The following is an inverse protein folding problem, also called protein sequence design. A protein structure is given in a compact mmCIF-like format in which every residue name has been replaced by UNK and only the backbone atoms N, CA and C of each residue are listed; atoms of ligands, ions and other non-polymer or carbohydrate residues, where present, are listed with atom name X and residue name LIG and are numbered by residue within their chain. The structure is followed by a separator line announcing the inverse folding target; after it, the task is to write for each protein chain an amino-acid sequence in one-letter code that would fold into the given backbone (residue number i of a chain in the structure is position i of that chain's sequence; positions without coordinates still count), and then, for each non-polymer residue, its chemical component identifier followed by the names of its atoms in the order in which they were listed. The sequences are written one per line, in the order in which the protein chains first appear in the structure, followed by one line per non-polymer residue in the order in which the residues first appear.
data_IF_521834626034
#
_entry.id   IF_521834626034
#
_cell.length_a   1.000
_cell.length_b   1.000
_cell.length_c   1.000
_cell.angle_alpha   90.00
_cell.angle_beta   90.00
_cell.angle_gamma   90.00
#
_symmetry.space_group_name_H-M   'P 1'
#
loop_
_entity.id
_entity.type
_entity.pdbx_description
1 polymer ?
#
# COMPACT_ATOMS: atom_id res chain seq x y z
N UNK A 1 7.01 -14.07 -3.55
CA UNK A 1 6.80 -15.78 -4.08
C UNK A 1 7.97 -16.35 -4.48
N UNK A 2 8.28 -17.88 -4.29
CA UNK A 2 9.40 -18.44 -4.41
C UNK A 2 9.01 -20.19 -5.46
N UNK A 3 9.18 -20.48 -6.22
CA UNK A 3 8.45 -21.40 -7.29
C UNK A 3 10.19 -22.48 -7.82
N UNK A 4 10.18 -23.26 -7.08
CA UNK A 4 10.98 -24.25 -6.81
C UNK A 4 10.84 -25.74 -7.09
N UNK A 5 11.96 -27.04 -7.28
CA UNK A 5 11.52 -27.94 -7.01
C UNK A 5 12.54 -28.21 -5.81
N UNK A 6 11.61 -29.69 -4.86
CA UNK A 6 12.15 -30.71 -3.57
C UNK A 6 12.30 -31.90 -3.94
N UNK A 7 12.84 -32.70 -4.47
CA UNK A 7 13.26 -34.58 -4.59
C UNK A 7 11.99 -34.39 -6.11
N UNK A 8 12.67 -33.61 -6.91
CA UNK A 8 11.43 -33.62 -8.19
C UNK A 8 10.11 -33.51 -8.16
N UNK A 9 9.33 -33.10 -7.05
CA UNK A 9 8.55 -32.46 -6.96
C UNK A 9 8.49 -30.88 -7.02
N UNK A 10 6.93 -30.02 -7.51
CA UNK A 10 7.02 -28.85 -7.61
C UNK A 10 6.95 -28.21 -5.83
N UNK A 11 7.48 -27.00 -5.52
CA UNK A 11 7.23 -26.53 -4.65
C UNK A 11 7.19 -24.87 -4.49
N UNK A 12 6.08 -24.40 -4.02
CA UNK A 12 5.68 -23.06 -3.81
C UNK A 12 6.05 -22.41 -2.27
N UNK A 13 6.48 -21.44 -2.41
CA UNK A 13 7.05 -20.72 -0.75
C UNK A 13 6.62 -19.17 -0.93
N UNK A 14 5.92 -18.72 0.39
CA UNK A 14 5.85 -17.40 0.55
C UNK A 14 6.63 -16.92 1.22
N UNK A 15 7.55 -15.73 0.97
CA UNK A 15 8.55 -15.46 2.02
C UNK A 15 8.19 -13.82 2.58
N UNK A 16 8.45 -13.73 3.81
CA UNK A 16 7.74 -12.55 4.30
C UNK A 16 8.98 -11.76 4.59
N UNK A 17 8.47 -10.19 5.21
CA UNK A 17 9.68 -9.40 5.07
C UNK A 17 11.00 -9.85 6.58
N UNK A 18 10.05 -10.51 7.02
CA UNK A 18 10.63 -11.41 7.56
C UNK A 18 11.83 -11.73 7.92
N UNK A 19 11.77 -12.35 6.60
CA UNK A 19 12.30 -13.76 5.85
C UNK A 19 11.77 -14.99 6.91
N UNK A 20 10.78 -15.01 6.82
CA UNK A 20 10.15 -16.06 6.70
C UNK A 20 10.00 -17.42 5.76
N UNK A 21 10.09 -18.67 5.69
CA UNK A 21 9.42 -19.20 5.01
C UNK A 21 8.21 -20.16 4.99
N UNK A 22 7.57 -20.26 3.97
CA UNK A 22 5.79 -20.71 4.42
C UNK A 22 5.74 -21.73 2.85
N UNK A 23 5.91 -22.77 3.28
CA UNK A 23 4.99 -24.08 1.82
C UNK A 23 3.96 -23.76 1.69
N UNK A 24 3.41 -23.54 0.71
CA UNK A 24 2.31 -23.69 -0.19
C UNK A 24 2.39 -24.68 -0.98
N UNK A 25 1.21 -26.09 -0.27
CA UNK A 25 0.50 -26.63 -1.19
C UNK A 25 -0.20 -26.46 -2.21
N UNK A 26 -0.50 -27.00 -2.86
CA UNK A 26 -1.68 -27.88 -4.12
C UNK A 26 -1.50 -26.78 -5.47
N UNK A 27 -0.57 -26.21 -5.53
CA UNK A 27 0.07 -24.86 -6.62
C UNK A 27 0.18 -25.65 -7.55
N UNK A 28 0.22 -24.95 -9.04
CA UNK A 28 0.86 -25.44 -10.03
C UNK A 28 1.10 -24.11 -10.75
N UNK A 29 2.41 -24.54 -11.58
CA UNK A 29 2.84 -22.80 -12.10
C UNK A 29 3.23 -23.86 -13.79
N UNK A 30 2.64 -23.81 -14.64
CA UNK A 30 2.98 -24.61 -15.48
C UNK A 30 3.82 -24.07 -16.78
N UNK A 31 4.77 -25.03 -17.40
CA UNK A 31 5.38 -24.23 -18.42
C UNK A 31 4.71 -24.28 -19.39
N UNK A 32 4.83 -23.03 -20.66
CA UNK A 32 4.32 -22.44 -21.72
C UNK A 32 3.57 -23.90 -22.89
N UNK A 33 4.76 -24.44 -22.68
CA UNK A 33 5.09 -25.83 -24.17
C UNK A 33 4.93 -27.03 -23.03
N UNK A 34 4.42 -27.43 -21.89
CA UNK A 34 4.37 -28.53 -20.85
C UNK A 34 3.64 -28.46 -19.54
N UNK A 35 2.13 -28.31 -19.61
CA UNK A 35 1.27 -28.15 -18.76
C UNK A 35 1.66 -29.17 -17.32
N UNK A 36 2.34 -30.24 -17.31
CA UNK A 36 2.83 -31.38 -16.89
C UNK A 36 4.16 -31.07 -16.19
N UNK A 37 4.80 -29.80 -16.72
CA UNK A 37 5.95 -29.61 -16.17
C UNK A 37 6.02 -28.02 -15.47
N UNK A 38 6.81 -28.11 -14.72
CA UNK A 38 7.07 -26.43 -13.72
C UNK A 38 8.16 -25.69 -13.51
N UNK A 39 8.09 -24.54 -13.44
CA UNK A 39 9.03 -23.61 -13.30
C UNK A 39 9.51 -24.33 -11.89
N UNK A 40 11.42 -23.34 -12.17
CA UNK A 40 12.05 -23.81 -11.49
C UNK A 40 13.21 -22.45 -11.15
N UNK A 41 13.04 -21.74 -9.89
CA UNK A 41 14.52 -20.67 -9.47
C UNK A 41 13.53 -19.59 -10.57
N UNK A 42 12.13 -19.43 -9.78
CA UNK A 42 11.26 -18.20 -9.85
C UNK A 42 11.07 -17.67 -8.65
N UNK A 43 11.26 -16.37 -8.56
CA UNK A 43 11.28 -14.91 -7.65
C UNK A 43 10.42 -14.41 -7.86
N UNK A 44 9.41 -13.85 -7.62
CA UNK A 44 7.83 -13.12 -7.70
C UNK A 44 7.85 -12.20 -6.62
N UNK A 45 7.46 -11.17 -6.89
CA UNK A 45 7.45 -10.08 -5.83
C UNK A 45 5.68 -9.36 -5.78
N UNK A 46 5.13 -9.56 -4.73
CA UNK A 46 3.92 -9.80 -4.63
C UNK A 46 3.01 -9.40 -3.21
N UNK A 47 1.41 -9.36 -3.38
CA UNK A 47 1.02 -9.02 -1.96
C UNK A 47 -0.26 -10.10 -1.84
N UNK A 48 -0.37 -10.75 -1.04
CA UNK A 48 -1.38 -12.04 -0.41
C UNK A 48 -2.78 -10.88 0.11
N UNK A 49 -4.08 -10.56 -0.77
CA UNK A 49 -4.94 -9.94 -0.65
C UNK A 49 -6.56 -11.05 -0.06
N UNK A 50 -7.54 -10.27 0.64
CA UNK A 50 -8.42 -10.80 0.89
C UNK A 50 -9.49 -10.40 0.40
N UNK A 51 -10.13 -10.42 -0.83
CA UNK A 51 -11.36 -10.25 -1.30
C UNK A 51 -12.51 -10.60 -1.05
N UNK A 52 -13.49 -9.49 -0.92
CA UNK A 52 -15.27 -9.83 -0.66
C UNK A 52 -15.39 -9.76 -1.81
N UNK A 53 -16.04 -10.93 -2.45
CA UNK A 53 -17.13 -11.46 -3.67
C UNK A 53 -18.40 -11.72 -2.92
N UNK A 54 -19.31 -10.94 -3.16
CA UNK A 54 -20.85 -10.95 -2.75
C UNK A 54 -20.89 -11.93 -1.35
N UNK A 55 -19.92 -11.53 -0.27
CA UNK A 55 -20.39 -12.08 1.11
C UNK A 55 -19.00 -12.86 0.98
N UNK A 56 -18.55 -13.74 0.22
CA UNK A 56 -17.51 -14.74 -0.02
C UNK A 56 -16.38 -13.90 0.50
N UNK A 57 -15.53 -14.63 1.13
CA UNK A 57 -14.02 -14.18 1.57
C UNK A 57 -13.02 -14.84 0.72
N UNK A 58 -12.43 -14.40 -0.34
CA UNK A 58 -11.34 -15.20 -1.36
C UNK A 58 -9.99 -14.59 -0.62
N UNK A 59 -9.02 -15.78 -1.61
CA UNK A 59 -7.86 -15.14 -0.79
C UNK A 59 -7.40 -15.02 -2.34
N UNK A 60 -6.43 -13.51 -3.04
CA UNK A 60 -5.71 -14.00 -4.07
C UNK A 60 -4.05 -13.27 -3.99
N UNK A 61 -3.59 -13.79 -4.42
CA UNK A 61 -1.78 -13.47 -4.31
C UNK A 61 -1.84 -12.45 -5.93
N UNK A 62 -1.81 -10.96 -5.39
CA UNK A 62 -1.39 -9.76 -6.48
C UNK A 62 0.24 -9.97 -6.71
N UNK A 63 0.92 -9.77 -8.23
CA UNK A 63 2.31 -10.14 -8.59
C UNK A 63 1.87 -9.23 -9.17
N UNK A 64 2.97 -8.08 -8.61
CA UNK A 64 3.04 -6.91 -9.15
C UNK A 64 4.43 -6.66 -9.27
N UNK A 65 5.93 -7.61 -9.25
CA UNK A 65 7.17 -7.58 -10.22
C UNK A 65 7.67 -9.10 -10.40
N UNK A 66 9.05 -9.09 -10.37
CA UNK A 66 9.34 -10.73 -11.51
C UNK A 66 11.18 -10.47 -10.95
N UNK A 67 11.92 -10.98 -10.37
CA UNK A 67 13.24 -10.73 -9.57
C UNK A 67 14.09 -12.08 -10.89
N UNK A 68 13.59 -12.76 -10.76
CA UNK A 68 14.15 -14.40 -11.56
C UNK A 68 12.89 -15.25 -12.18
N UNK A 69 13.12 -15.49 -12.92
CA UNK A 69 12.27 -16.85 -13.75
C UNK A 69 13.34 -18.05 -14.79
N UNK A 70 12.67 -19.27 -14.31
CA UNK A 70 13.97 -19.82 -14.15
C UNK A 70 14.82 -19.99 -14.57
N UNK A 71 15.95 -19.75 -13.10
CA UNK A 71 16.78 -19.36 -13.17
C UNK A 71 17.58 -17.83 -13.23
N UNK A 72 16.94 -17.17 -14.45
CA UNK A 72 17.33 -16.90 -15.32
C UNK A 72 16.85 -15.06 -14.33
N UNK A 73 18.16 -14.05 -13.47
CA UNK A 73 18.02 -13.10 -12.84
C UNK A 73 17.34 -11.92 -13.88
N UNK A 74 16.65 -11.42 -13.40
CA UNK A 74 15.90 -9.89 -14.30
C UNK A 74 15.96 -8.50 -13.13
N UNK A 75 16.73 -8.70 -12.38
CA UNK A 75 16.69 -7.98 -11.20
C UNK A 75 17.26 -6.24 -12.20
N UNK A 76 18.19 -6.35 -13.20
CA UNK A 76 18.92 -5.38 -14.06
C UNK A 76 17.72 -4.74 -15.21
N UNK A 77 17.09 -5.40 -14.92
CA UNK A 77 15.61 -5.09 -16.41
C UNK A 77 14.80 -3.83 -16.24
N UNK A 78 14.02 -3.34 -17.10
CA UNK A 78 13.30 -2.32 -16.64
C UNK A 78 11.92 -3.21 -15.96
N UNK A 79 11.33 -2.48 -15.57
CA UNK A 79 10.09 -3.04 -15.01
C UNK A 79 8.78 -3.65 -15.94
N UNK A 80 8.94 -2.65 -17.08
CA UNK A 80 8.04 -3.39 -18.26
C UNK A 80 8.44 -4.50 -18.84
N UNK A 81 9.75 -4.98 -18.60
CA UNK A 81 10.50 -5.83 -19.64
C UNK A 81 10.48 -7.40 -18.53
N UNK A 82 10.28 -6.95 -16.77
CA UNK A 82 10.18 -7.72 -15.67
C UNK A 82 8.86 -8.40 -16.10
N UNK A 83 8.04 -7.61 -15.86
CA UNK A 83 6.57 -7.33 -16.07
C UNK A 83 6.22 -8.44 -17.55
N UNK A 84 6.73 -7.79 -17.84
CA UNK A 84 6.38 -8.23 -19.79
C UNK A 84 6.97 -9.91 -20.02
N UNK A 85 7.82 -10.55 -18.93
CA UNK A 85 8.58 -11.61 -18.59
C UNK A 85 7.71 -12.63 -17.96
N UNK A 86 7.15 -11.96 -16.71
CA UNK A 86 6.13 -12.65 -16.35
C UNK A 86 4.67 -12.75 -16.96
N UNK A 87 4.16 -11.78 -17.41
CA UNK A 87 2.89 -12.30 -17.89
C UNK A 87 2.79 -13.50 -18.81
N UNK A 88 4.12 -13.22 -19.68
CA UNK A 88 4.05 -13.96 -20.89
C UNK A 88 4.41 -15.56 -20.53
N UNK A 89 6.15 -15.73 -19.65
CA UNK A 89 6.40 -16.57 -19.69
C UNK A 89 5.83 -17.58 -17.88
N UNK A 90 4.91 -16.92 -17.81
CA UNK A 90 4.63 -17.52 -16.36
C UNK A 90 2.94 -17.07 -15.86
N UNK A 91 2.40 -16.39 -16.72
CA UNK A 91 1.12 -15.76 -16.32
C UNK A 91 0.23 -16.50 -17.27
N UNK A 92 0.43 -16.50 -18.55
CA UNK A 92 -0.52 -16.51 -19.40
C UNK A 92 -0.25 -18.06 -19.31
N UNK A 93 0.10 -19.29 -19.12
CA UNK A 93 0.70 -20.61 -18.87
C UNK A 93 -0.56 -20.62 -17.60
N UNK A 94 -0.27 -20.45 -16.59
CA UNK A 94 -1.26 -20.57 -15.63
C UNK A 94 -2.38 -19.76 -16.07
N UNK A 95 -3.09 -19.36 -16.39
CA UNK A 95 -4.30 -18.60 -16.89
C UNK A 95 -4.86 -19.77 -17.82
N UNK A 96 -4.03 -20.10 -18.33
CA UNK A 96 -4.52 -21.30 -19.86
C UNK A 96 -4.83 -22.30 -19.27
N UNK A 97 -4.26 -22.88 -17.97
CA UNK A 97 -4.31 -24.18 -16.95
C UNK A 97 -5.77 -23.77 -16.56
N UNK A 98 -5.30 -22.95 -15.48
CA UNK A 98 -7.05 -22.18 -15.38
C UNK A 98 -8.06 -22.51 -15.57
N UNK A 99 -8.11 -22.17 -16.84
CA UNK A 99 -9.55 -22.01 -17.62
C UNK A 99 -9.83 -23.32 -18.40
N UNK A 100 -8.91 -23.81 -18.77
CA UNK A 100 -8.83 -25.14 -19.20
C UNK A 100 -9.35 -26.53 -18.15
N UNK A 101 -9.00 -26.03 -16.51
CA UNK A 101 -9.58 -27.04 -15.46
C UNK A 101 -9.85 -26.37 -14.54
N UNK A 102 -11.37 -25.70 -14.69
CA UNK A 102 -11.63 -24.99 -13.45
C UNK A 102 -12.55 -25.64 -12.16
N UNK A 103 -12.30 -26.89 -12.44
CA UNK A 103 -12.36 -28.10 -11.39
C UNK A 103 -11.55 -27.71 -10.49
N UNK A 104 -10.19 -28.17 -11.32
CA UNK A 104 -9.44 -28.67 -10.41
C UNK A 104 -8.53 -27.53 -9.47
N UNK A 105 -8.75 -25.80 -9.90
CA UNK A 105 -8.17 -24.79 -9.29
C UNK A 105 -8.99 -24.85 -8.13
N UNK A 106 -10.31 -25.75 -7.93
CA UNK A 106 -11.29 -25.25 -6.61
C UNK A 106 -9.99 -25.09 -5.71
N UNK A 107 -8.96 -26.41 -5.51
CA UNK A 107 -8.47 -26.79 -4.54
C UNK A 107 -6.85 -25.99 -4.97
N UNK A 108 -6.70 -24.90 -5.32
CA UNK A 108 -5.70 -24.02 -4.73
C UNK A 108 -6.12 -23.01 -3.73
N UNK A 109 -5.27 -22.78 -3.34
CA UNK A 109 -5.07 -22.46 -1.93
C UNK A 109 -5.53 -20.76 -2.07
N UNK A 110 -4.84 -20.01 -3.31
CA UNK A 110 -5.26 -18.59 -3.49
C UNK A 110 -5.17 -18.95 -5.01
N UNK A 111 -5.89 -17.52 -6.01
CA UNK A 111 -5.60 -17.30 -7.69
C UNK A 111 -4.59 -16.80 -7.47
N UNK A 112 -3.79 -16.50 -8.34
CA UNK A 112 -2.82 -15.58 -8.51
C UNK A 112 -3.23 -14.60 -9.87
N UNK A 113 -2.60 -12.82 -9.55
CA UNK A 113 -3.31 -11.97 -10.98
C UNK A 113 -2.30 -11.50 -10.77
N UNK A 114 -1.65 -11.48 -12.05
CA UNK A 114 -1.24 -9.92 -12.11
C UNK A 114 -1.94 -8.62 -11.53
N UNK A 115 -0.99 -7.45 -11.16
CA UNK A 115 -1.23 -6.11 -10.76
C UNK A 115 -1.91 -5.84 -11.66
N UNK A 116 -2.80 -4.82 -12.12
CA UNK A 116 -2.82 -3.88 -13.23
C UNK A 116 -2.07 -2.99 -12.89
N UNK A 117 -1.25 -2.66 -13.77
CA UNK A 117 -0.38 -1.31 -14.11
C UNK A 117 -1.07 -0.04 -14.67
N UNK A 118 -1.47 1.11 -14.05
CA UNK A 118 -1.31 2.40 -15.03
C UNK A 118 -0.11 3.37 -15.20
N UNK A 119 -0.18 4.10 -16.08
CA UNK A 119 1.19 4.69 -16.71
C UNK A 119 0.22 5.96 -15.42
N UNK A 120 2.10 6.75 -14.77
CA UNK A 120 1.61 7.53 -13.90
C UNK A 120 1.00 9.25 -13.69
N UNK A 121 0.39 9.25 -15.40
CA UNK A 121 -0.66 10.14 -15.42
C UNK A 121 -1.91 9.35 -15.84
N UNK A 122 -2.20 7.91 -15.29
CA UNK A 122 -3.19 7.81 -16.22
C UNK A 122 -4.45 7.54 -14.54
N UNK A 123 -4.39 8.57 -13.68
CA UNK A 123 -4.40 8.35 -12.09
C UNK A 123 -6.26 8.78 -12.19
N UNK A 124 -6.51 9.30 -12.84
CA UNK A 124 -8.19 9.59 -12.84
C UNK A 124 -8.76 8.35 -13.31
N UNK A 125 -8.14 7.18 -14.35
CA UNK A 125 -8.92 5.74 -14.16
C UNK A 125 -8.43 5.03 -12.77
N UNK A 126 -7.44 5.23 -12.04
CA UNK A 126 -6.69 4.23 -11.12
C UNK A 126 -7.87 4.90 -10.27
N UNK A 127 -8.19 6.29 -9.50
CA UNK A 127 -9.27 6.93 -8.88
C UNK A 127 -10.88 6.81 -9.14
N UNK A 128 -11.18 6.81 -9.93
CA UNK A 128 -12.45 6.46 -10.44
C UNK A 128 -12.89 5.44 -11.08
N UNK A 129 -12.32 4.51 -11.75
CA UNK A 129 -12.23 3.29 -12.68
C UNK A 129 -12.04 1.72 -12.12
N UNK A 130 -10.75 2.03 -10.97
CA UNK A 130 -10.00 0.98 -10.58
C UNK A 130 -10.40 0.50 -9.63
N UNK A 131 -9.63 1.58 -8.40
CA UNK A 131 -9.82 1.69 -7.12
C UNK A 131 -11.29 1.06 -6.61
N UNK A 132 -12.11 1.90 -6.86
CA UNK A 132 -13.56 1.51 -6.85
C UNK A 132 -14.39 -0.04 -6.97
N UNK A 133 -13.67 -0.60 -8.08
CA UNK A 133 -13.31 -2.00 -8.28
C UNK A 133 -13.25 -2.77 -7.58
N UNK A 134 -12.08 -2.64 -6.37
CA UNK A 134 -11.46 -3.69 -5.97
C UNK A 134 -12.27 -3.92 -4.68
N UNK A 135 -12.27 -5.37 -4.22
CA UNK A 135 -12.95 -6.40 -3.46
C UNK A 135 -12.09 -6.02 -2.54
N UNK A 136 -10.85 -5.60 -2.19
CA UNK A 136 -10.24 -5.87 -1.10
C UNK A 136 -9.84 -3.99 -1.11
N UNK A 137 -9.56 -3.93 0.20
CA UNK A 137 -9.13 -2.39 1.05
C UNK A 137 -7.45 -1.77 0.32
N UNK A 138 -8.11 -0.41 -0.22
CA UNK A 138 -6.77 0.21 -0.58
C UNK A 138 -6.21 1.11 -0.08
N UNK A 139 -5.33 1.37 0.73
CA UNK A 139 -4.34 2.71 1.57
C UNK A 139 -3.86 3.58 0.58
N UNK A 140 -3.78 3.42 -0.61
CA UNK A 140 -3.25 4.54 -1.47
C UNK A 140 -2.66 4.44 -2.95
N UNK A 141 -1.64 4.63 -3.35
CA UNK A 141 -0.90 4.11 -4.70
C UNK A 141 0.62 4.37 -3.99
N UNK A 142 0.77 3.48 -4.83
CA UNK A 142 2.46 2.88 -5.32
C UNK A 142 2.58 3.15 -6.64
N UNK A 143 3.73 4.14 -6.37
CA UNK A 143 4.69 4.37 -7.72
C UNK A 143 5.75 4.09 -8.26
N UNK A 144 6.31 3.39 -9.29
CA UNK A 144 6.99 2.69 -9.47
C UNK A 144 7.58 2.62 -10.28
N UNK A 145 8.95 3.07 -10.36
CA UNK A 145 9.90 3.41 -11.55
C UNK A 145 10.09 2.63 -13.09
N UNK A 146 9.61 2.98 -13.96
CA UNK A 146 9.53 1.88 -14.68
C UNK A 146 10.74 1.52 -15.85
N UNK A 147 11.78 2.66 -15.47
CA UNK A 147 13.35 2.33 -16.33
C UNK A 147 14.12 1.91 -15.76
N UNK A 148 14.29 2.31 -14.55
CA UNK A 148 14.87 1.53 -13.18
C UNK A 148 14.94 0.03 -13.26
N UNK A 149 16.17 -1.14 -13.02
CA UNK A 149 15.91 -2.27 -12.18
C UNK A 149 15.60 -2.70 -10.84
N UNK A 150 15.62 -3.24 -10.28
CA UNK A 150 14.94 -3.59 -9.18
C UNK A 150 15.93 -3.68 -8.00
N UNK A 151 15.88 -2.95 -6.89
CA UNK A 151 16.50 -2.39 -6.02
C UNK A 151 16.40 -3.56 -4.76
N UNK A 152 17.31 -4.01 -4.12
CA UNK A 152 17.02 -4.67 -2.57
C UNK A 152 17.01 -3.71 -1.22
N UNK A 153 16.06 -3.91 -0.46
CA UNK A 153 15.96 -3.12 0.69
C UNK A 153 15.03 -1.89 0.00
N UNK A 154 15.85 -0.61 0.99
CA UNK A 154 15.06 0.48 0.98
C UNK A 154 15.20 0.90 -0.86
N UNK A 155 14.69 1.37 -2.04
CA UNK A 155 14.18 2.51 -2.68
C UNK A 155 13.42 3.63 -2.98
N UNK A 156 14.77 5.04 -3.26
CA UNK A 156 14.04 6.16 -2.96
C UNK A 156 12.90 6.19 -4.32
N UNK A 157 13.08 5.64 -5.31
CA UNK A 157 12.38 5.59 -6.53
C UNK A 157 10.96 5.00 -6.60
N UNK A 158 10.51 3.97 -5.25
CA UNK A 158 9.24 3.50 -4.97
C UNK A 158 8.59 4.51 -4.19
N UNK A 159 7.50 5.40 -4.44
CA UNK A 159 7.47 6.36 -3.75
C UNK A 159 5.58 5.90 -3.54
N UNK A 160 5.23 5.71 -2.07
CA UNK A 160 3.70 5.40 -1.28
C UNK A 160 3.21 6.45 -1.38
N UNK A 161 1.93 6.41 -1.83
CA UNK A 161 1.15 8.13 -1.57
C UNK A 161 -0.15 7.50 -0.69
N UNK A 162 -0.65 8.22 0.36
CA UNK A 162 -1.90 8.11 0.88
C UNK A 162 -2.40 9.19 1.02
N UNK A 163 -4.18 8.65 1.00
CA UNK A 163 -4.55 10.12 1.39
C UNK A 163 -4.52 10.78 2.90
N UNK A 164 -4.73 11.91 2.88
CA UNK A 164 -4.30 12.65 4.15
C UNK A 164 -4.94 12.08 5.37
N UNK A 165 -6.63 11.84 5.11
CA UNK A 165 -7.16 11.34 5.88
C UNK A 165 -7.05 10.05 6.20
N UNK A 166 -5.94 9.07 5.61
CA UNK A 166 -5.69 7.91 6.57
C UNK A 166 -4.16 8.06 6.83
N UNK A 167 -3.77 9.13 7.05
CA UNK A 167 -2.74 9.28 8.28
C UNK A 167 -3.41 9.70 9.51
N UNK A 168 -3.50 8.75 10.42
CA UNK A 168 -3.87 8.68 11.22
C UNK A 168 -3.09 8.81 12.70
N UNK A 169 -3.69 9.46 14.05
CA UNK A 169 -2.88 9.36 15.08
C UNK A 169 -3.96 8.96 16.43
N UNK A 170 -3.33 7.65 16.98
CA UNK A 170 -4.17 7.59 17.96
C UNK A 170 -3.57 8.79 19.49
N UNK A 171 -4.97 9.32 19.64
CA UNK A 171 -4.70 9.65 21.02
C UNK A 171 -5.44 9.50 22.30
N UNK A 172 -5.08 10.25 23.53
CA UNK A 172 -6.46 10.33 24.53
C UNK A 172 -7.32 11.08 24.34
N UNK A 173 -8.30 10.58 24.82
CA UNK A 173 -9.56 12.34 24.51
C UNK A 173 -9.50 12.54 25.94
N UNK A 174 -9.77 13.76 26.51
CA UNK A 174 -9.92 14.22 27.45
C UNK A 174 -11.04 15.47 27.65
N UNK A 175 -12.07 15.02 28.24
CA UNK A 175 -13.02 15.77 28.14
C UNK A 175 -13.21 17.44 29.07
N UNK A 176 -13.23 18.08 28.77
CA UNK A 176 -13.36 19.46 29.53
C UNK A 176 -14.74 19.78 29.61
N UNK A 177 -15.42 19.91 30.49
CA UNK A 177 -17.21 20.52 30.72
C UNK A 177 -16.93 21.41 31.56
N UNK A 178 -17.94 22.33 31.12
CA UNK A 178 -18.53 23.60 31.54
C UNK A 178 -18.81 23.72 32.55
N UNK A 179 -18.67 24.75 33.95
CA UNK A 179 -18.83 24.56 34.96
C UNK A 179 -19.97 25.86 34.96
N UNK A 180 -21.41 25.26 35.24
CA UNK A 180 -22.34 25.79 35.80
C UNK A 180 -22.40 26.60 37.09
N UNK A 181 -22.99 27.72 37.56
CA UNK A 181 -23.05 28.45 38.99
C UNK A 181 -24.78 28.89 38.75
N UNK A 182 -24.89 27.89 39.64
CA UNK A 182 -26.98 28.18 40.23
C UNK A 182 -26.56 29.57 40.63
N UNK A 183 -27.50 30.67 40.26
CA UNK A 183 -27.83 32.03 40.61
C UNK A 183 -28.41 32.17 41.90
N UNK A 184 -29.27 30.66 42.12
CA UNK A 184 -30.60 30.75 43.42
C UNK A 184 -30.13 30.13 44.21
N UNK A 185 -29.19 29.38 43.61
CA UNK A 185 -28.37 28.53 45.18
C UNK A 185 -28.29 28.95 46.57
N UNK A 186 -28.83 28.76 47.61
CA UNK A 186 -28.69 29.00 49.20
C UNK A 186 -27.55 28.87 49.75
N UNK A 187 -26.58 28.30 49.42
CA UNK A 187 -25.19 28.10 49.48
C UNK A 187 -23.95 28.15 48.44
N UNK A 188 -23.16 29.24 48.51
CA UNK A 188 -22.01 28.88 48.02
C UNK A 188 -20.77 28.25 47.28
N UNK A 189 -21.07 27.00 48.79
CA UNK A 189 -20.38 25.99 47.76
C UNK A 189 -21.02 24.87 47.39
N UNK A 190 -22.57 25.18 46.81
CA UNK A 190 -23.03 24.08 46.36
C UNK A 190 -24.00 24.98 44.95
N UNK A 191 -23.05 25.77 44.59
CA UNK A 191 -23.66 26.55 43.86
C UNK A 191 -22.99 26.46 42.51
N UNK A 192 -21.79 25.88 42.19
CA UNK A 192 -21.57 25.30 40.94
C UNK A 192 -20.96 23.71 40.65
N UNK A 193 -21.67 23.05 39.69
CA UNK A 193 -21.66 21.78 39.55
C UNK A 193 -21.49 21.73 37.70
N UNK A 194 -20.84 20.54 37.58
CA UNK A 194 -20.45 20.21 35.82
C UNK A 194 -21.47 20.02 35.14
N UNK A 195 -21.73 20.81 33.86
CA UNK A 195 -23.03 20.93 32.83
C UNK A 195 -22.55 19.76 31.97
N UNK A 196 -23.14 18.77 31.85
CA UNK A 196 -22.83 17.23 31.28
C UNK A 196 -23.50 17.29 29.94
N UNK A 197 -24.60 18.27 29.84
CA UNK A 197 -25.54 18.37 28.99
C UNK A 197 -24.79 19.45 27.71
N UNK A 198 -24.27 20.42 28.00
CA UNK A 198 -23.87 20.87 27.19
C UNK A 198 -22.13 20.51 26.12
N UNK A 199 -21.90 20.80 25.41
CA UNK A 199 -21.15 20.53 24.56
C UNK A 199 -19.33 20.60 24.95
N UNK A 200 -18.69 19.60 25.73
CA UNK A 200 -17.34 19.39 26.11
C UNK A 200 -16.04 20.45 24.97
N UNK A 201 -15.16 20.56 25.70
CA UNK A 201 -14.14 20.88 25.04
C UNK A 201 -13.31 19.53 24.83
N UNK A 202 -13.10 19.30 23.81
CA UNK A 202 -12.47 17.77 23.70
C UNK A 202 -10.77 17.97 23.47
N UNK A 203 -10.48 17.82 24.29
CA UNK A 203 -8.89 18.03 24.18
C UNK A 203 -8.02 16.17 23.79
N UNK A 204 -6.91 16.53 23.23
CA UNK A 204 -6.36 15.27 22.65
C UNK A 204 -4.90 15.60 22.98
N UNK A 205 -4.27 14.24 24.18
CA UNK A 205 -3.15 13.97 24.88
C UNK A 205 -2.50 12.77 24.31
N UNK A 206 -1.23 13.56 23.84
CA UNK A 206 -0.35 12.59 23.57
C UNK A 206 0.80 11.96 24.38
N UNK A 207 1.05 10.55 24.09
CA UNK A 207 2.10 10.01 25.33
C UNK A 207 3.12 9.85 25.22
N UNK A 208 4.07 10.09 26.49
CA UNK A 208 5.29 10.63 26.65
C UNK A 208 5.83 9.23 27.43
N UNK A 209 5.29 8.28 27.45
CA UNK A 209 6.15 7.50 28.04
C UNK A 209 5.57 6.72 29.61
N UNK A 210 5.78 5.67 30.16
CA UNK A 210 5.19 5.29 31.27
C UNK A 210 3.56 5.92 31.13
N UNK A 211 3.24 6.30 32.84
CA UNK A 211 1.67 7.02 32.82
C UNK A 211 1.71 8.60 32.47
N UNK A 212 2.37 8.57 31.64
CA UNK A 212 2.66 10.43 30.89
C UNK A 212 1.76 10.87 30.25
N UNK A 213 0.57 11.53 29.78
CA UNK A 213 0.08 11.87 28.53
C UNK A 213 0.50 13.48 28.94
N UNK A 214 0.52 13.88 27.67
CA UNK A 214 0.13 15.49 27.45
C UNK A 214 -0.29 16.14 26.87
N UNK A 215 -1.04 17.61 27.25
CA UNK A 215 -1.99 18.42 25.92
C UNK A 215 -1.42 18.03 24.75
N UNK A 216 -1.76 17.99 23.67
CA UNK A 216 -1.28 17.87 22.32
C UNK A 216 -2.39 19.11 21.64
N UNK A 217 -3.46 18.77 21.67
CA UNK A 217 -4.23 19.79 21.00
C UNK A 217 -5.75 19.45 21.45
N UNK A 218 -6.69 20.23 20.30
CA UNK A 218 -8.15 19.94 19.87
C UNK A 218 -8.94 19.23 19.03
N UNK A 219 -10.10 18.86 19.83
CA UNK A 219 -10.52 17.46 18.97
C UNK A 219 -11.22 18.56 18.17
N UNK A 220 -11.87 18.58 16.78
CA UNK A 220 -12.88 19.39 16.44
C UNK A 220 -13.83 18.31 16.26
N UNK A 221 -15.19 18.51 17.26
CA UNK A 221 -16.38 17.75 16.65
C UNK A 221 -17.44 18.70 16.08
N UNK A 222 -18.07 18.19 15.17
CA UNK A 222 -19.87 18.99 15.42
C UNK A 222 -20.91 18.55 15.97
N UNK A 223 -21.79 19.38 16.43
CA UNK A 223 -22.82 19.41 17.53
C UNK A 223 -23.65 17.81 17.07
N UNK A 224 -23.56 17.69 15.97
CA UNK A 224 -24.23 15.81 15.44
C UNK A 224 -23.53 14.87 15.70
N UNK A 225 -22.16 15.36 15.28
CA UNK A 225 -21.26 13.91 16.09
C UNK A 225 -20.95 13.78 17.19
N UNK A 226 -21.39 14.94 17.79
CA UNK A 226 -21.22 14.83 19.47
C UNK A 226 -22.86 14.04 19.70
N UNK A 227 -23.40 14.35 19.76
CA UNK A 227 -24.85 13.67 19.78
C UNK A 227 -24.64 12.25 19.59
N UNK A 228 -23.71 11.65 18.54
CA UNK A 228 -23.60 10.24 18.34
C UNK A 228 -23.00 9.90 19.27
N UNK A 229 -21.47 10.50 19.70
CA UNK A 229 -21.26 9.65 20.64
C UNK A 229 -21.89 9.66 21.86
N UNK A 230 -23.07 11.02 22.09
CA UNK A 230 -23.77 10.37 23.33
C UNK A 230 -25.09 9.27 23.32
N UNK A 231 -24.73 8.88 21.83
CA UNK A 231 -25.83 7.94 21.90
C UNK A 231 -24.73 6.39 22.19
N UNK A 232 -24.06 6.45 22.15
CA UNK A 232 -22.92 5.20 22.52
C UNK A 232 -23.07 4.86 24.16
N UNK A 233 -23.88 5.66 24.88
CA UNK A 233 -24.20 5.41 26.67
C UNK A 233 -23.08 4.91 27.13
N UNK A 234 -21.88 5.09 26.90
CA UNK A 234 -20.16 4.37 27.38
C UNK A 234 -19.63 5.96 28.03
N UNK A 235 -19.19 5.52 28.92
CA UNK A 235 -17.72 6.70 29.32
C UNK A 235 -17.01 6.80 28.23
N UNK A 236 -16.61 8.36 27.62
CA UNK A 236 -15.94 8.25 26.68
C UNK A 236 -14.46 9.53 27.17
N UNK A 237 -14.88 10.06 28.55
CA UNK A 237 -13.45 10.12 28.63
C UNK A 237 -12.36 9.41 29.44
N UNK A 238 -10.98 9.80 29.18
CA UNK A 238 -9.80 9.50 29.06
C UNK A 238 -9.45 8.14 28.23
N UNK A 239 -10.14 7.93 27.16
CA UNK A 239 -10.39 7.00 26.29
C UNK A 239 -9.13 7.28 24.82
N UNK A 240 -8.88 5.75 24.56
CA UNK A 240 -8.04 6.38 23.16
C UNK A 240 -9.07 6.86 21.88
N UNK A 241 -8.78 7.54 21.47
CA UNK A 241 -9.13 7.39 19.60
C UNK A 241 -8.62 7.73 18.77
N UNK A 242 -9.04 6.83 17.75
CA UNK A 242 -8.18 7.15 16.24
C UNK A 242 -8.65 8.64 16.01
N UNK A 243 -7.71 9.33 15.37
CA UNK A 243 -8.06 10.71 14.62
C UNK A 243 -7.11 11.37 13.48
N UNK A 244 -7.56 11.74 12.48
CA UNK A 244 -7.22 12.39 11.65
C UNK A 244 -7.34 13.97 11.15
N UNK A 245 -6.24 14.77 10.69
CA UNK A 245 -6.37 16.17 10.23
C UNK A 245 -7.20 16.16 9.12
N UNK A 246 -7.96 17.17 9.32
CA UNK A 246 -9.12 17.60 7.86
C UNK A 246 -8.61 19.06 7.13
N UNK A 247 -9.32 19.18 6.03
CA UNK A 247 -8.18 20.02 5.26
C UNK A 247 -8.26 21.42 5.69
N UNK A 248 -8.26 21.49 6.69
CA UNK A 248 -8.75 23.24 7.59
C UNK A 248 -6.99 22.58 8.91
N UNK A 249 -6.99 21.66 8.58
CA UNK A 249 -5.92 20.89 9.99
C UNK A 249 -6.46 20.99 10.92
N UNK A 250 -7.83 20.70 11.17
CA UNK A 250 -8.05 20.89 12.48
C UNK A 250 -8.33 18.90 13.00
N UNK A 251 -8.28 18.48 14.04
CA UNK A 251 -8.10 17.43 14.19
C UNK A 251 -9.63 16.63 14.60
N UNK A 252 -9.90 15.54 14.10
CA UNK A 252 -11.01 14.67 13.21
C UNK A 252 -11.05 13.24 14.17
N UNK A 253 -12.26 12.93 14.98
CA UNK A 253 -12.59 12.14 15.55
C UNK A 253 -12.84 10.87 13.99
N UNK A 254 -12.06 9.72 14.06
CA UNK A 254 -12.40 8.21 13.28
C UNK A 254 -12.89 7.05 13.92
N UNK A 255 -12.30 6.50 15.17
CA UNK A 255 -13.04 5.60 16.12
C UNK A 255 -12.13 5.62 17.19
N UNK A 256 -13.33 4.83 17.76
CA UNK A 256 -12.53 4.06 19.31
C UNK A 256 -11.22 3.44 19.12
N UNK A 257 -10.32 3.08 19.95
CA UNK A 257 -9.27 2.18 19.87
C UNK A 257 -9.33 1.39 21.07
N UNK A 258 -10.82 0.70 21.59
CA UNK A 258 -10.39 -0.13 22.70
C UNK A 258 -9.63 -0.96 22.51
N UNK A 259 -8.75 -1.55 21.90
CA UNK A 259 -7.32 -2.54 21.71
C UNK A 259 -6.42 -1.67 22.26
N UNK A 260 -6.27 -0.27 22.69
CA UNK A 260 -4.97 0.65 23.29
C UNK A 260 -5.20 1.32 24.35
N UNK A 261 -4.32 1.07 25.45
CA UNK A 261 -4.49 1.23 26.91
C UNK A 261 -4.08 3.00 26.87
N UNK A 262 -2.98 3.48 25.82
CA UNK A 262 -2.91 4.12 25.63
C UNK A 262 -3.17 4.79 23.91
N UNK A 263 -2.52 6.33 23.77
CA UNK A 263 -2.35 7.05 22.64
C UNK A 263 -0.79 6.42 22.16
N UNK A 264 -0.51 7.06 20.70
CA UNK A 264 0.58 6.35 20.28
C UNK A 264 1.88 7.74 20.77
N UNK A 265 2.52 7.55 20.78
CA UNK A 265 4.00 7.94 21.51
C UNK A 265 4.11 9.18 20.66
N UNK A 266 4.51 10.64 21.47
CA UNK A 266 4.70 11.88 20.96
C UNK A 266 5.89 11.87 19.71
N UNK A 267 6.61 11.01 19.63
CA UNK A 267 7.79 11.01 18.71
C UNK A 267 7.27 10.49 17.08
N UNK A 268 6.02 9.30 17.32
CA UNK A 268 5.03 8.59 16.04
C UNK A 268 4.36 10.13 16.04
N UNK A 269 3.85 10.37 16.36
CA UNK A 269 2.88 11.97 16.26
C UNK A 269 3.52 13.11 15.72
N UNK A 270 4.74 13.43 15.81
CA UNK A 270 5.86 14.53 14.99
C UNK A 270 5.76 13.65 13.96
N UNK A 271 6.30 12.53 13.95
CA UNK A 271 6.42 12.05 12.31
C UNK A 271 5.32 11.80 11.33
N UNK A 272 4.08 11.79 12.04
CA UNK A 272 2.85 11.75 11.19
C UNK A 272 2.63 13.00 10.81
N UNK A 273 2.91 13.91 11.68
CA UNK A 273 2.20 15.66 11.07
C UNK A 273 3.81 16.28 10.34
N UNK A 274 4.58 15.28 10.11
CA UNK A 274 6.05 15.95 9.00
C UNK A 274 5.01 15.03 7.45
N UNK A 275 4.79 13.80 8.21
CA UNK A 275 4.17 13.21 6.31
C UNK A 275 2.69 13.80 5.99
N UNK A 276 2.13 14.46 7.18
CA UNK A 276 0.86 15.28 6.66
C UNK A 276 1.48 16.79 6.40
N UNK A 277 2.44 17.25 6.85
CA UNK A 277 2.87 18.43 6.36
C UNK A 277 3.10 18.22 4.71
N UNK A 278 3.77 17.47 4.52
CA UNK A 278 4.78 17.16 3.52
C UNK A 278 3.86 16.26 2.41
N UNK A 279 2.72 16.25 2.83
CA UNK A 279 1.17 15.94 1.88
C UNK A 279 0.95 16.20 0.68
N UNK A 280 0.99 15.56 -0.58
CA UNK A 280 0.39 15.42 -1.74
C UNK A 280 -1.26 15.11 -1.72
N UNK A 281 -2.10 16.21 -1.86
CA UNK A 281 -3.36 16.04 -1.61
C UNK A 281 -3.78 15.32 -3.05
N UNK A 282 -4.86 14.65 -3.32
CA UNK A 282 -5.63 13.82 -4.21
C UNK A 282 -5.98 14.83 -5.54
N UNK A 283 -6.30 15.45 -5.29
CA UNK A 283 -5.87 16.85 -6.25
C UNK A 283 -5.34 17.62 -7.07
N UNK A 284 -4.15 17.99 -6.06
CA UNK A 284 -2.70 18.15 -6.57
C UNK A 284 -2.36 17.32 -7.67
N UNK A 285 -2.47 15.47 -7.38
CA UNK A 285 -1.54 14.59 -8.00
C UNK A 285 -2.78 14.31 -9.32
N UNK A 286 -3.82 14.46 -9.21
CA UNK A 286 -4.82 14.69 -10.70
C UNK A 286 -4.61 15.87 -11.52
N UNK A 287 -4.37 17.16 -10.96
CA UNK A 287 -3.74 18.28 -11.63
C UNK A 287 -2.16 17.88 -12.49
N UNK A 288 -1.35 17.53 -11.80
CA UNK A 288 -0.14 17.16 -12.37
C UNK A 288 0.13 16.23 -13.60
N UNK A 289 -1.24 15.70 -13.75
CA UNK A 289 -1.13 14.39 -14.48
C UNK A 289 -0.99 14.79 -16.23
N UNK A 290 -1.24 15.82 -16.51
CA UNK A 290 -1.35 16.58 -17.97
C UNK A 290 0.25 16.81 -18.02
N UNK A 291 0.60 17.59 -17.35
CA UNK A 291 2.23 17.99 -17.32
C UNK A 291 2.96 16.38 -17.44
N UNK A 292 2.75 15.71 -16.67
CA UNK A 292 3.47 14.44 -17.06
C UNK A 292 3.26 13.75 -17.34
N UNK A 293 2.45 13.94 -18.44
CA UNK A 293 2.19 13.15 -19.39
C UNK A 293 2.61 13.61 -21.35
N UNK A 294 2.39 14.98 -20.90
CA UNK A 294 3.18 15.86 -21.80
C UNK A 294 4.91 15.94 -21.99
N UNK A 295 5.13 16.05 -20.67
CA UNK A 295 6.43 15.62 -20.69
C UNK A 295 7.05 13.66 -20.86
N UNK A 296 5.71 13.52 -20.48
CA UNK A 296 6.52 11.85 -20.95
C UNK A 296 6.39 11.24 -22.67
N UNK A 297 5.75 11.97 -23.07
CA UNK A 297 5.23 12.39 -24.62
C UNK A 297 6.41 13.23 -25.20
N UNK A 298 7.00 14.14 -24.69
CA UNK A 298 8.07 14.56 -25.35
C UNK A 298 9.66 13.67 -25.14
N UNK A 299 9.63 13.01 -23.91
CA UNK A 299 11.00 11.92 -24.01
C UNK A 299 10.52 10.95 -24.81
N UNK A 300 9.30 10.45 -25.26
CA UNK A 300 9.04 9.16 -26.27
C UNK A 300 10.04 9.78 -27.14
N UNK A 301 8.60 11.11 -28.13
CA UNK A 301 9.70 11.33 -29.09
C UNK A 301 10.91 11.75 -29.34
N UNK A 302 12.03 12.09 -28.25
CA UNK A 302 13.14 12.08 -28.86
C UNK A 302 13.91 10.80 -28.53
N UNK A 303 13.48 9.71 -27.94
CA UNK A 303 13.66 8.43 -27.94
C UNK A 303 13.80 7.79 -29.00
N UNK A 304 12.55 7.80 -29.72
CA UNK A 304 12.10 7.15 -31.21
C UNK A 304 13.44 7.95 -32.28
N UNK A 305 13.21 9.40 -32.28
CA UNK A 305 14.08 10.19 -32.78
C UNK A 305 15.71 9.43 -32.60
N UNK A 306 16.22 9.48 -31.33
CA UNK A 306 17.82 8.64 -31.33
C UNK A 306 17.53 7.58 -31.70
N UNK A 307 16.77 6.53 -31.74
CA UNK A 307 16.85 4.86 -32.16
C UNK A 307 16.98 5.39 -33.64
N UNK A 308 15.96 6.07 -34.03
CA UNK A 308 15.43 6.01 -36.06
C UNK A 308 16.90 6.22 -36.41
N UNK A 309 17.16 7.29 -35.88
CA UNK A 309 18.94 7.94 -36.20
C UNK A 309 20.38 6.99 -36.02
N UNK A 310 20.46 5.89 -35.31
CA UNK A 310 21.08 4.76 -34.78
C UNK A 310 20.89 3.38 -35.88
N UNK A 311 19.41 3.17 -36.46
CA UNK A 311 19.42 2.51 -37.54
C UNK A 311 19.82 2.78 -39.12
N UNK A 312 20.70 4.32 -39.15
CA UNK A 312 20.86 4.78 -40.43
C UNK A 312 22.50 4.84 -40.56
N UNK A 313 23.47 4.24 -39.53
CA UNK A 313 24.81 3.62 -39.69
C UNK A 313 24.88 2.09 -39.94
N UNK A 314 24.83 1.47 -40.63
CA UNK A 314 25.50 0.45 -41.02
C UNK A 314 26.87 0.45 -41.40
N UNK A 315 27.92 0.74 -40.42
CA UNK A 315 29.48 0.49 -40.59
C UNK A 315 29.33 -0.90 -38.86
N UNK A 316 29.63 -2.05 -40.55
CA UNK A 316 30.38 -3.11 -39.41
C UNK A 316 31.40 -3.07 -38.84
N UNK A 317 31.49 -3.33 -38.19
CA UNK A 317 33.19 -3.98 -37.46
C UNK A 317 33.43 -5.05 -37.61
N UNK A 318 34.52 -4.97 -39.09
CA UNK A 318 34.55 -6.76 -39.00
C UNK A 318 34.54 -7.91 -38.21
N UNK A 319 34.90 -9.02 -38.31
CA UNK A 319 34.53 -9.84 -37.17
C UNK A 319 35.51 -10.15 -36.34
N UNK A 320 34.87 -10.09 -34.97
CA UNK A 320 35.78 -9.98 -33.39
C UNK A 320 36.72 -11.77 -33.98
N UNK A 321 38.55 -10.86 -33.94
CA UNK A 321 38.77 -12.48 -33.98
C UNK A 321 38.49 -13.17 -32.42
N UNK A 322 38.77 -14.60 -32.63
CA UNK A 322 38.68 -15.89 -31.39
C UNK A 322 39.93 -14.95 -30.52
N UNK A 323 39.74 -14.89 -29.74
CA UNK A 323 41.02 -14.78 -28.65
C UNK A 323 41.21 -16.52 -27.72
N UNK A 324 42.55 -16.98 -28.71
CA UNK A 324 42.88 -17.86 -27.95
C UNK A 324 42.87 -18.30 -26.81
N UNK A 325 42.70 -19.20 -25.94
CA UNK A 325 42.49 -19.75 -24.90
C UNK A 325 44.20 -19.97 -24.39
N UNK A 326 45.17 -19.32 -24.25
CA UNK A 326 46.50 -19.63 -23.40
C UNK A 326 47.13 -18.44 -22.86
N UNK A 327 46.70 -17.74 -21.71
CA UNK A 327 47.33 -16.65 -20.91
C UNK A 327 46.52 -16.92 -19.56
N UNK A 328 46.48 -18.09 -18.77
CA UNK A 328 46.37 -18.28 -17.39
C UNK A 328 47.53 -18.81 -16.89
N UNK A 329 48.52 -17.75 -16.44
CA UNK A 329 49.79 -17.94 -15.26
C UNK A 329 49.83 -16.70 -14.24
#
# INVERSE_FOLDING_TARGET
MFLTSEYEEERVFLITRKNEYFWVPDLHFPLRDAMDRFHEGCLLDGELVKENIDGREEIRYLVFDCLALDGRILISRSLDKRLGILRKDLYEPYRDLCNRFPEDIKMFPFMIVVKPMELSYGLQKVFYELIPRLKHVSDGLIFTARERGYVFGTDEHILKWKPIEENTVDFQLVLEFAIYTDPDAESKEDASYTDYDSKPTCHLYAWHGGQVHKPYGKLFLTDEEWEKLKQLNEPLDERVIECYQDSEGRWRYLRFRGDKDTGNHISVVEKVLESIKDAVSKEELLAACSTIRDRWKEREKIRSKRNGSVSGVNDMPGPLKRIKTDDWK
#
